data_IF_468353216847
#
_entry.id   IF_468353216847
#
_cell.length_a   1.000
_cell.length_b   1.000
_cell.length_c   1.000
_cell.angle_alpha   90.00
_cell.angle_beta   90.00
_cell.angle_gamma   90.00
#
_symmetry.space_group_name_H-M   'P 1'
#
loop_
_entity.id
_entity.type
_entity.pdbx_description
1 polymer ?
#
# COMPACT_ATOMS: atom_id res chain seq x y z
N UNK A 1 -21.66 12.85 10.73
CA UNK A 1 -20.75 13.22 11.44
C UNK A 1 -20.06 12.14 11.72
N UNK A 2 -18.97 11.62 10.90
CA UNK A 2 -18.29 10.27 10.99
C UNK A 2 -17.04 10.95 11.72
N UNK A 3 -16.92 9.95 12.40
CA UNK A 3 -15.15 10.03 13.46
C UNK A 3 -14.13 10.81 13.01
N UNK A 4 -13.72 11.80 13.34
CA UNK A 4 -12.63 12.29 13.18
C UNK A 4 -11.04 11.93 13.50
N UNK A 5 -11.14 11.20 14.59
CA UNK A 5 -10.02 11.14 15.73
C UNK A 5 -9.79 9.69 16.16
N UNK A 6 -8.93 8.97 15.75
CA UNK A 6 -8.57 7.30 16.21
C UNK A 6 -7.51 7.76 17.73
N UNK A 7 -7.81 7.20 18.72
CA UNK A 7 -7.25 6.75 19.92
C UNK A 7 -6.76 5.16 19.97
N UNK A 8 -5.68 4.58 20.38
CA UNK A 8 -5.21 3.37 20.59
C UNK A 8 -4.69 3.23 21.78
N UNK A 9 -5.30 2.34 22.49
CA UNK A 9 -4.68 1.91 24.25
C UNK A 9 -4.22 0.62 24.65
N UNK A 10 -3.45 0.34 24.94
CA UNK A 10 -2.19 -0.70 24.88
C UNK A 10 -1.99 -0.62 26.26
N UNK A 11 -2.12 -1.94 26.92
CA UNK A 11 -1.94 -2.39 28.66
C UNK A 11 -1.91 -1.05 29.49
N UNK A 12 -3.71 -0.55 29.50
CA UNK A 12 -4.03 0.85 29.97
C UNK A 12 -3.77 2.13 29.87
N UNK A 13 -3.12 2.10 29.02
CA UNK A 13 -2.73 3.79 28.54
C UNK A 13 -2.80 3.83 27.27
N UNK A 14 -3.30 5.08 26.80
CA UNK A 14 -3.56 5.93 25.05
C UNK A 14 -1.97 5.82 24.93
N UNK A 15 -1.71 4.88 24.08
CA UNK A 15 -0.39 4.76 22.99
C UNK A 15 0.02 5.96 21.53
N UNK A 16 -1.38 5.94 21.23
CA UNK A 16 -1.35 6.91 20.05
C UNK A 16 -2.99 7.60 20.00
N UNK A 17 -2.66 8.65 19.22
CA UNK A 17 -3.86 9.77 19.02
C UNK A 17 -3.84 10.50 17.52
N UNK A 18 -4.17 10.44 16.98
CA UNK A 18 -4.40 11.10 14.83
C UNK A 18 -5.54 10.45 14.71
N UNK A 19 -5.83 12.10 13.62
CA UNK A 19 -6.80 12.38 13.02
C UNK A 19 -7.03 11.49 12.07
N UNK A 20 -8.01 10.62 11.36
CA UNK A 20 -8.01 9.63 10.60
C UNK A 20 -7.53 10.29 9.20
N UNK A 21 -7.43 11.51 8.65
CA UNK A 21 -7.03 11.62 7.31
C UNK A 21 -5.68 11.57 7.29
N UNK A 22 -5.15 12.15 8.49
CA UNK A 22 -3.61 12.03 8.89
C UNK A 22 -3.33 10.86 8.68
N UNK A 23 -3.71 9.69 9.05
CA UNK A 23 -3.23 8.35 8.94
C UNK A 23 -3.27 7.76 7.55
N UNK A 24 -3.91 8.02 6.65
CA UNK A 24 -4.50 7.98 5.06
C UNK A 24 -3.59 8.81 4.71
N UNK A 25 -2.99 9.66 5.05
CA UNK A 25 -2.13 10.57 4.19
C UNK A 25 -0.46 10.57 3.92
N UNK A 26 -0.30 9.96 5.34
CA UNK A 26 0.83 9.66 5.96
C UNK A 26 1.42 8.15 5.72
N UNK A 27 0.62 7.43 5.02
CA UNK A 27 0.78 5.84 4.92
C UNK A 27 1.45 5.70 3.24
N UNK A 28 2.31 5.04 2.85
CA UNK A 28 2.56 4.78 1.67
C UNK A 28 2.04 3.66 1.42
N UNK A 29 1.19 3.90 0.27
CA UNK A 29 -0.02 3.33 -0.44
C UNK A 29 0.69 1.87 -0.90
N UNK A 30 0.17 0.89 -1.00
CA UNK A 30 0.68 -0.69 -1.45
C UNK A 30 -0.27 -0.86 -3.03
N UNK A 31 -0.21 -1.11 -4.36
CA UNK A 31 -1.04 -1.16 -5.23
C UNK A 31 -0.30 -2.58 -5.74
N UNK A 32 -1.78 -2.96 -6.38
CA UNK A 32 -1.87 -4.36 -7.00
C UNK A 32 -1.71 -3.72 -8.95
N UNK A 33 -0.88 -3.83 -9.51
CA UNK A 33 -0.77 -3.89 -10.92
C UNK A 33 -0.71 -5.06 -11.72
N UNK A 34 -2.17 -5.25 -12.62
CA UNK A 34 -2.36 -6.28 -13.70
C UNK A 34 -2.06 -6.00 -15.08
N UNK A 35 -0.68 -6.37 -15.55
CA UNK A 35 -0.65 -5.88 -17.01
C UNK A 35 -1.19 -6.71 -17.89
N UNK A 36 -1.07 -6.38 -19.18
CA UNK A 36 -2.22 -6.98 -20.08
C UNK A 36 -1.34 -8.67 -20.46
N UNK A 37 0.59 -8.38 -20.18
CA UNK A 37 1.18 -9.49 -20.91
C UNK A 37 2.46 -9.52 -19.77
N UNK A 38 2.71 -11.20 -19.45
CA UNK A 38 3.39 -11.51 -18.80
C UNK A 38 4.96 -10.77 -19.00
N UNK A 39 5.28 -10.50 -19.97
CA UNK A 39 6.82 -9.68 -20.59
C UNK A 39 6.45 -8.17 -20.07
N UNK A 40 5.25 -7.63 -20.17
CA UNK A 40 5.61 -6.11 -20.10
C UNK A 40 5.48 -5.56 -17.96
N UNK A 41 4.69 -7.12 -17.73
CA UNK A 41 5.37 -7.05 -15.92
C UNK A 41 6.52 -7.56 -15.42
N UNK A 42 7.16 -8.32 -16.27
CA UNK A 42 8.20 -8.80 -16.07
C UNK A 42 9.61 -7.27 -16.19
N UNK A 43 9.20 -6.80 -17.30
CA UNK A 43 9.92 -5.53 -18.23
C UNK A 43 10.11 -4.32 -16.68
N UNK A 44 8.68 -4.27 -16.39
CA UNK A 44 8.65 -3.24 -15.36
C UNK A 44 9.14 -3.84 -14.20
N UNK A 45 9.09 -4.93 -13.75
CA UNK A 45 10.08 -5.14 -12.53
C UNK A 45 11.57 -5.10 -12.55
N UNK A 46 11.78 -5.14 -13.57
CA UNK A 46 13.47 -5.41 -14.00
C UNK A 46 13.75 -3.53 -14.25
N UNK A 47 13.09 -2.86 -15.00
CA UNK A 47 13.28 -1.52 -14.81
C UNK A 47 13.43 -0.25 -14.19
N UNK A 48 12.43 -0.73 -12.94
CA UNK A 48 12.27 0.28 -12.27
C UNK A 48 12.68 0.17 -10.80
N UNK A 49 12.43 0.97 -10.05
CA UNK A 49 13.11 0.77 -8.89
C UNK A 49 12.60 1.10 -7.34
N UNK A 50 11.28 0.49 -8.03
CA UNK A 50 9.78 -0.23 -7.11
C UNK A 50 10.51 -1.48 -5.94
N UNK A 51 9.76 -0.98 -5.09
CA UNK A 51 10.03 -2.52 -4.05
C UNK A 51 8.28 -3.75 -4.50
N UNK A 52 9.03 -4.26 -5.12
CA UNK A 52 8.05 -5.67 -5.00
C UNK A 52 7.78 -6.98 -4.35
N UNK A 53 6.54 -7.63 -4.23
CA UNK A 53 6.09 -8.25 -3.18
C UNK A 53 5.80 -9.64 -4.04
N UNK A 54 4.47 -9.94 -4.02
CA UNK A 54 3.88 -10.92 -4.52
C UNK A 54 3.25 -10.68 -6.32
N UNK A 55 4.39 -11.22 -6.97
CA UNK A 55 4.08 -11.59 -8.59
C UNK A 55 3.64 -12.86 -8.81
N UNK A 56 2.74 -12.85 -9.81
CA UNK A 56 1.79 -14.15 -10.42
C UNK A 56 1.91 -14.35 -11.81
N UNK A 57 1.28 -14.51 -12.98
CA UNK A 57 1.32 -14.60 -14.04
C UNK A 57 1.35 -12.85 -14.63
N UNK A 58 0.68 -11.82 -14.22
CA UNK A 58 0.86 -10.74 -15.24
C UNK A 58 0.68 -9.93 -14.07
N UNK A 59 0.94 -9.97 -12.77
CA UNK A 59 0.45 -9.05 -12.13
C UNK A 59 0.77 -8.70 -11.06
N UNK A 60 1.86 -7.65 -10.23
CA UNK A 60 2.84 -7.95 -9.08
C UNK A 60 1.98 -6.88 -7.96
N UNK A 61 2.37 -6.58 -7.22
CA UNK A 61 2.01 -5.80 -5.50
C UNK A 61 3.29 -5.07 -5.75
N UNK A 62 3.38 -3.61 -5.67
CA UNK A 62 3.81 -2.58 -5.53
C UNK A 62 4.11 -2.28 -3.88
N UNK A 63 5.00 -2.34 -2.98
CA UNK A 63 5.12 -1.92 -1.69
C UNK A 63 5.30 -0.57 -1.57
N UNK A 64 5.15 0.34 -0.45
CA UNK A 64 5.57 1.34 0.03
C UNK A 64 5.75 2.87 -0.97
N UNK A 65 4.59 2.95 -1.90
CA UNK A 65 5.31 3.89 -2.99
C UNK A 65 4.78 5.18 -2.25
N UNK A 66 5.81 5.73 -2.12
CA UNK A 66 5.87 7.33 -1.97
C UNK A 66 5.80 8.90 -2.99
N UNK A 67 6.52 8.66 -4.07
CA UNK A 67 5.63 9.28 -5.23
C UNK A 67 4.59 8.74 -6.25
N UNK A 68 3.68 8.49 -6.14
CA UNK A 68 2.40 8.02 -6.86
C UNK A 68 2.53 8.68 -8.54
N UNK A 69 2.81 9.81 -8.61
CA UNK A 69 2.90 10.50 -9.50
C UNK A 69 4.21 9.65 -10.58
N UNK A 70 5.15 9.39 -10.04
CA UNK A 70 6.58 8.79 -10.68
C UNK A 70 5.69 7.39 -11.10
N UNK A 71 5.06 6.66 -10.20
CA UNK A 71 4.52 4.94 -10.74
C UNK A 71 3.72 5.48 -11.75
N UNK A 72 2.73 6.36 -12.08
CA UNK A 72 1.80 6.42 -12.91
C UNK A 72 2.65 6.11 -14.27
N UNK A 73 3.74 7.75 -14.29
CA UNK A 73 4.44 7.93 -15.49
C UNK A 73 5.44 6.43 -16.18
N UNK A 74 5.69 5.59 -14.92
CA UNK A 74 6.58 4.53 -15.16
C UNK A 74 5.29 4.00 -16.12
N UNK A 75 4.17 3.52 -15.66
CA UNK A 75 3.10 2.86 -15.96
C UNK A 75 2.46 3.23 -17.29
N UNK A 76 2.57 4.37 -17.38
CA UNK A 76 2.19 4.65 -19.28
C UNK A 76 2.89 3.76 -20.27
N UNK A 77 4.23 3.81 -20.19
CA UNK A 77 4.77 3.18 -20.87
C UNK A 77 4.51 1.55 -20.96
N UNK A 78 3.18 0.90 -20.45
CA UNK A 78 2.48 -0.58 -20.10
C UNK A 78 1.70 -0.55 -20.87
N UNK A 79 1.26 -1.55 -20.94
CA UNK A 79 -0.55 -2.19 -20.96
C UNK A 79 -0.97 -2.46 -20.03
N UNK A 80 -1.71 -1.91 -19.08
CA UNK A 80 -2.49 -2.07 -18.08
C UNK A 80 -4.12 -2.78 -18.19
N UNK A 81 -4.06 -3.59 -17.41
CA UNK A 81 -5.70 -4.33 -17.31
C UNK A 81 -6.60 -3.52 -16.38
N UNK A 82 -5.12 -3.17 -15.04
CA UNK A 82 -5.84 -3.29 -13.66
C UNK A 82 -4.72 -2.53 -12.75
N UNK A 83 -5.19 -1.17 -11.72
CA UNK A 83 -4.62 -0.98 -10.84
C UNK A 83 -5.80 -0.60 -9.75
N UNK A 84 -5.01 -1.51 -8.66
CA UNK A 84 -5.99 -1.46 -7.47
C UNK A 84 -4.86 -1.03 -6.33
N UNK A 85 -5.88 -0.53 -5.56
CA UNK A 85 -4.97 0.33 -4.33
C UNK A 85 -5.64 -0.16 -3.14
N UNK A 86 -4.37 -1.10 -2.18
CA UNK A 86 -4.91 -1.58 -1.00
C UNK A 86 -5.48 -0.51 0.22
N UNK A 87 -6.78 -0.92 0.40
CA UNK A 87 -7.56 -0.07 1.20
C UNK A 87 -7.50 -0.31 2.90
N UNK A 88 -6.40 0.92 3.20
CA UNK A 88 -5.95 0.77 4.73
C UNK A 88 -7.47 0.71 5.18
N UNK A 89 -7.65 0.15 6.11
CA UNK A 89 -8.81 -0.53 7.31
C UNK A 89 -8.17 0.11 8.50
N UNK A 90 -9.22 0.00 9.33
CA UNK A 90 -8.77 0.64 10.97
C UNK A 90 -8.18 -0.77 11.52
N UNK A 91 -8.86 -2.00 10.92
CA UNK A 91 -7.95 -3.65 11.34
C UNK A 91 -6.51 -3.49 10.99
N UNK A 92 -6.27 -2.88 9.91
CA UNK A 92 -4.85 -2.93 9.34
C UNK A 92 -4.02 -1.87 10.38
N UNK A 93 -4.38 -1.01 11.05
CA UNK A 93 -3.93 -0.04 11.59
C UNK A 93 -3.77 -0.64 13.12
N UNK A 94 -4.91 -1.56 13.83
CA UNK A 94 -4.58 -2.06 14.78
C UNK A 94 -3.87 -3.21 14.54
N UNK A 95 -3.63 -4.00 13.50
CA UNK A 95 -2.14 -4.80 13.42
C UNK A 95 -1.26 -4.49 13.88
N UNK A 96 -0.91 -2.93 12.90
CA UNK A 96 0.40 -2.38 13.11
C UNK A 96 1.20 -2.46 14.76
N UNK A 97 -0.02 -1.62 15.77
CA UNK A 97 0.32 -1.09 16.86
C UNK A 97 0.06 -2.71 17.98
N UNK A 98 -0.52 -3.61 17.56
CA UNK A 98 -1.20 -4.28 18.54
C UNK A 98 -0.10 -6.07 17.71
N UNK A 99 -0.06 -5.92 16.62
CA UNK A 99 0.72 -7.48 16.11
C UNK A 99 2.14 -7.74 16.44
N UNK A 100 2.65 -6.23 17.24
CA UNK A 100 4.37 -6.95 17.36
C UNK A 100 4.19 -7.89 18.29
N UNK A 101 3.58 -9.04 18.47
CA UNK A 101 4.03 -10.82 18.80
C UNK A 101 3.51 -11.41 18.19
N UNK A 102 4.17 -11.73 16.78
CA UNK A 102 4.88 -13.21 16.10
C UNK A 102 5.97 -13.70 17.05
N UNK A 103 5.97 -14.36 18.12
CA UNK A 103 6.46 -15.02 18.03
C UNK A 103 7.00 -16.73 17.45
#
# INVERSE_FOLDING_TARGET
>A
KNCDTIGIIKQGKMVFIEDIQSIKQKKRKNYTLTFASKEDMTRFTQTTTFHFDNMNTNSVDVKSVDNFDALIKELNHFRMLDIQSEVYTLENLFMHYYGGNKA
#
